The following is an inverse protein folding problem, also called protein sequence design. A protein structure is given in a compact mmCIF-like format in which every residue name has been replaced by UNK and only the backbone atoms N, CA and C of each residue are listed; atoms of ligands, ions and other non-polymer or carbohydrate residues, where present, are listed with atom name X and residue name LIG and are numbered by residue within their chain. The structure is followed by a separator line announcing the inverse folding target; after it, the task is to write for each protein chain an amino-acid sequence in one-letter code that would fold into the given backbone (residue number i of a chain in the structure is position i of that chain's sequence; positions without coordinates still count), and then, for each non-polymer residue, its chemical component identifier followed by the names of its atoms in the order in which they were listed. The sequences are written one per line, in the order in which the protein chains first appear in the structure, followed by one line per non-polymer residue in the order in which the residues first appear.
data_IF_309602236027
#
_entry.id   IF_309602236027
#
_cell.length_a   1.000
_cell.length_b   1.000
_cell.length_c   1.000
_cell.angle_alpha   90.00
_cell.angle_beta   90.00
_cell.angle_gamma   90.00
#
_symmetry.space_group_name_H-M   'P 1'
#
loop_
_entity.id
_entity.type
_entity.pdbx_description
1 polymer ?
#
# COMPACT_ATOMS: atom_id res chain seq x y z
N UNK A 1 35.35 16.27 -5.74
CA UNK A 1 35.23 16.28 -4.38
C UNK A 1 33.68 16.64 -3.80
N UNK A 2 32.77 15.17 -3.00
CA UNK A 2 32.01 15.19 -2.39
C UNK A 2 32.36 15.85 -1.05
N UNK A 3 31.83 16.97 -0.42
CA UNK A 3 32.58 17.44 0.92
C UNK A 3 31.42 16.70 1.83
N UNK A 4 32.85 16.25 2.70
CA UNK A 4 32.10 15.02 3.89
C UNK A 4 30.97 15.96 4.29
N UNK A 5 29.90 15.25 4.08
CA UNK A 5 28.45 15.72 4.96
C UNK A 5 28.87 15.36 6.50
N UNK A 6 28.26 16.61 7.56
CA UNK A 6 28.29 16.58 8.90
C UNK A 6 26.91 16.49 9.59
N UNK A 7 26.99 15.99 10.74
CA UNK A 7 25.70 15.12 11.83
C UNK A 7 24.91 15.92 11.67
N UNK A 8 24.93 17.21 11.96
CA UNK A 8 24.08 18.41 11.80
C UNK A 8 23.06 18.06 10.15
N UNK A 9 23.55 17.79 9.12
CA UNK A 9 22.60 17.48 7.91
C UNK A 9 21.83 16.38 7.94
N UNK A 10 21.81 15.17 8.39
CA UNK A 10 21.62 14.35 8.96
C UNK A 10 20.09 14.30 9.71
N UNK A 11 20.56 15.14 10.91
CA UNK A 11 19.53 15.18 11.92
C UNK A 11 18.78 16.58 12.03
N UNK A 12 17.64 16.69 10.81
CA UNK A 12 16.71 17.79 10.33
C UNK A 12 15.17 17.73 11.11
N UNK A 13 14.85 16.65 11.71
CA UNK A 13 13.68 16.28 11.60
C UNK A 13 13.52 15.44 12.82
N UNK A 14 13.44 15.63 14.16
CA UNK A 14 13.17 15.20 14.84
C UNK A 14 11.47 14.35 15.00
N UNK A 15 11.47 13.13 15.42
CA UNK A 15 10.72 12.16 15.56
C UNK A 15 9.21 12.44 16.92
N UNK A 16 8.52 13.09 15.89
CA UNK A 16 7.07 13.25 17.10
C UNK A 16 6.14 12.09 17.41
N UNK A 17 5.87 11.83 18.27
CA UNK A 17 4.68 10.87 18.87
C UNK A 17 3.49 11.18 18.33
N UNK A 18 2.86 9.81 17.78
CA UNK A 18 1.67 9.83 17.09
C UNK A 18 0.63 10.13 18.39
N UNK A 19 -0.05 11.13 18.34
CA UNK A 19 -1.19 11.35 19.08
C UNK A 19 -2.39 11.06 18.81
N UNK A 20 -3.53 10.27 19.59
CA UNK A 20 -4.60 10.03 19.13
C UNK A 20 -5.98 10.75 19.94
N UNK A 21 -5.89 12.10 19.32
CA UNK A 21 -7.34 12.42 20.83
C UNK A 21 -8.70 12.61 19.35
N UNK A 22 -9.73 11.61 20.96
CA UNK A 22 -11.16 11.59 20.23
C UNK A 22 -10.44 10.71 18.80
N UNK A 23 -11.94 11.18 17.61
CA UNK A 23 -11.91 10.32 16.20
C UNK A 23 -10.92 11.06 15.28
N UNK A 24 -10.31 10.04 14.62
CA UNK A 24 -9.68 10.93 13.48
C UNK A 24 -9.59 9.76 12.46
N UNK A 25 -10.11 10.75 11.48
CA UNK A 25 -10.00 10.07 10.20
C UNK A 25 -8.83 9.67 9.41
N UNK A 26 -9.01 8.43 8.63
CA UNK A 26 -7.55 7.60 7.84
C UNK A 26 -6.92 8.91 7.45
N UNK A 27 -6.98 10.02 6.65
CA UNK A 27 -6.23 10.39 6.40
C UNK A 27 -5.48 11.58 7.32
N UNK A 28 -6.10 11.59 8.52
CA UNK A 28 -5.36 11.99 9.90
C UNK A 28 -4.09 11.16 10.44
N UNK A 29 -4.77 9.74 10.60
CA UNK A 29 -4.30 8.91 11.05
C UNK A 29 -2.37 8.68 10.67
N UNK A 30 -2.86 8.75 9.10
CA UNK A 30 -1.74 8.80 7.81
C UNK A 30 -0.42 9.79 8.48
N UNK A 31 -1.20 11.23 8.30
CA UNK A 31 -0.57 11.99 9.35
C UNK A 31 0.36 12.05 10.14
N UNK A 32 -0.47 11.50 11.28
CA UNK A 32 0.14 10.79 12.42
C UNK A 32 1.65 9.84 12.29
N UNK A 33 1.06 8.94 11.16
CA UNK A 33 2.24 8.15 11.02
C UNK A 33 3.90 8.82 10.37
N UNK A 34 3.47 9.87 9.57
CA UNK A 34 4.10 10.54 8.87
C UNK A 34 4.86 11.16 9.63
N UNK A 35 4.50 11.83 11.09
CA UNK A 35 5.50 12.25 12.17
C UNK A 35 6.16 11.27 12.44
N UNK A 36 6.48 9.98 13.14
CA UNK A 36 7.04 9.06 13.90
C UNK A 36 7.76 8.37 12.43
N UNK A 37 7.56 8.54 10.82
CA UNK A 37 8.57 8.22 9.47
C UNK A 37 9.27 6.69 10.45
N UNK A 38 8.74 5.95 11.20
CA UNK A 38 9.42 5.10 11.74
C UNK A 38 8.75 3.51 11.53
N UNK A 39 8.97 2.40 11.36
CA UNK A 39 8.48 1.40 11.32
C UNK A 39 7.54 1.14 9.86
N UNK A 40 6.70 0.05 10.26
CA UNK A 40 5.66 -0.15 9.22
C UNK A 40 4.37 1.22 9.35
N UNK A 41 3.89 2.31 10.27
CA UNK A 41 3.46 3.01 9.95
C UNK A 41 4.19 4.17 8.97
N UNK A 42 5.32 4.48 9.37
CA UNK A 42 6.42 5.23 8.64
C UNK A 42 6.75 5.28 6.83
N UNK A 43 6.38 3.67 6.95
CA UNK A 43 6.43 3.25 5.33
C UNK A 43 5.20 3.13 4.55
N UNK A 44 3.58 2.84 5.50
CA UNK A 44 2.43 2.87 5.11
C UNK A 44 1.89 4.39 4.98
N UNK A 45 2.66 5.57 5.61
CA UNK A 45 2.51 6.91 5.46
C UNK A 45 2.60 7.39 4.18
N UNK A 46 4.42 7.12 3.89
CA UNK A 46 5.24 7.60 2.62
C UNK A 46 4.58 6.79 1.49
N UNK A 47 4.24 5.35 1.12
CA UNK A 47 3.72 5.14 0.23
C UNK A 47 2.49 5.67 -0.11
N UNK A 48 1.53 6.07 1.03
CA UNK A 48 0.10 6.68 0.75
C UNK A 48 0.51 7.85 0.22
N UNK A 49 1.61 8.52 0.49
CA UNK A 49 2.05 9.85 -0.12
C UNK A 49 2.77 10.12 -1.51
N UNK A 50 3.46 8.92 -1.72
CA UNK A 50 4.04 8.38 -2.98
C UNK A 50 2.48 8.15 -4.18
N UNK A 51 1.80 7.63 -3.79
CA UNK A 51 0.65 7.18 -4.38
C UNK A 51 -0.45 8.00 -4.67
N UNK A 52 -0.75 8.78 -3.82
CA UNK A 52 -1.14 10.37 -3.83
C UNK A 52 -0.67 11.27 -4.83
N UNK A 53 0.59 11.29 -4.91
CA UNK A 53 1.50 12.21 -6.06
C UNK A 53 1.62 11.47 -7.55
N UNK A 54 1.52 9.94 -7.39
CA UNK A 54 1.23 9.58 -8.28
C UNK A 54 -0.27 9.78 -9.52
N UNK A 55 -0.91 9.62 -8.61
CA UNK A 55 -2.32 9.71 -9.06
C UNK A 55 -2.69 11.51 -8.99
N UNK A 56 -2.13 12.30 -8.36
CA UNK A 56 -2.32 14.06 -9.16
C UNK A 56 -1.70 14.30 -10.15
N UNK A 57 -0.61 13.68 -10.37
CA UNK A 57 -0.05 13.63 -11.65
C UNK A 57 -0.68 13.35 -13.25
N UNK A 58 -0.86 14.10 -13.97
CA UNK A 58 -1.69 13.48 -15.08
C UNK A 58 -0.70 12.91 -16.25
N UNK A 59 0.21 13.31 -16.05
CA UNK A 59 1.52 12.81 -16.94
C UNK A 59 2.24 11.17 -16.30
N UNK A 60 1.51 10.97 -15.31
CA UNK A 60 2.34 9.95 -15.09
C UNK A 60 1.51 8.22 -14.98
N UNK A 61 2.26 7.40 -15.52
CA UNK A 61 1.18 6.19 -15.41
C UNK A 61 1.37 5.13 -14.77
N UNK A 62 0.83 4.70 -13.81
CA UNK A 62 0.18 4.08 -12.49
C UNK A 62 0.36 2.19 -13.12
N UNK A 63 1.81 1.97 -12.58
CA UNK A 63 1.60 -0.06 -12.91
C UNK A 63 1.47 -0.43 -11.59
N UNK A 64 0.49 -1.33 -11.41
CA UNK A 64 -0.04 -1.75 -10.38
C UNK A 64 0.82 -3.53 -10.35
N UNK A 65 1.60 -3.75 -9.54
CA UNK A 65 2.29 -5.24 -9.86
C UNK A 65 1.72 -6.02 -8.76
N UNK A 66 0.78 -7.45 -9.40
CA UNK A 66 0.52 -7.91 -8.00
C UNK A 66 1.31 -9.38 -8.52
N UNK A 67 1.75 -9.94 -7.33
CA UNK A 67 3.03 -10.59 -6.67
C UNK A 67 2.33 -11.57 -5.89
N UNK A 68 2.40 -13.48 -5.90
CA UNK A 68 1.82 -14.36 -4.24
C UNK A 68 0.14 -13.99 -4.43
N UNK A 69 -0.29 -14.62 -3.38
CA UNK A 69 -1.29 -15.33 -3.29
C UNK A 69 -2.01 -13.76 -2.88
N UNK A 70 -2.80 -12.73 -3.66
CA UNK A 70 -3.02 -10.84 -3.19
C UNK A 70 -4.59 -11.46 -3.47
N UNK A 71 -5.03 -12.04 -4.56
CA UNK A 71 -6.52 -12.68 -4.77
C UNK A 71 -7.27 -13.49 -3.68
N UNK A 72 -6.41 -14.85 -3.39
CA UNK A 72 -6.60 -15.34 -2.18
C UNK A 72 -6.87 -15.21 -0.89
N UNK A 73 -6.18 -13.93 -0.52
CA UNK A 73 -5.25 -12.71 0.61
C UNK A 73 -7.05 -12.36 0.89
N UNK A 74 -8.14 -12.20 0.11
CA UNK A 74 -8.97 -10.88 -0.29
C UNK A 74 -9.06 -9.68 -0.88
N UNK A 75 -7.76 -9.55 -1.64
CA UNK A 75 -7.90 -8.34 -2.21
C UNK A 75 -8.65 -8.24 -3.80
N UNK A 76 -9.32 -9.21 -4.11
CA UNK A 76 -9.52 -9.37 -5.55
C UNK A 76 -10.31 -8.09 -5.44
N UNK A 77 -11.74 -7.87 -5.05
CA UNK A 77 -12.47 -6.54 -5.29
C UNK A 77 -12.27 -5.18 -5.04
N UNK A 78 -10.92 -5.15 -3.92
CA UNK A 78 -9.95 -3.98 -3.94
C UNK A 78 -9.06 -3.83 -5.39
N UNK A 79 -8.67 -4.63 -6.12
CA UNK A 79 -8.08 -4.71 -7.18
C UNK A 79 -8.96 -4.79 -8.23
N UNK A 80 -10.13 -4.94 -8.15
CA UNK A 80 -10.79 -4.48 -9.16
C UNK A 80 -11.55 -3.00 -9.21
N UNK A 81 -11.99 -2.40 -8.04
CA UNK A 81 -12.57 -1.40 -7.37
C UNK A 81 -11.03 -0.60 -8.24
N UNK A 82 -9.75 -0.33 -7.95
CA UNK A 82 -8.94 0.46 -8.68
C UNK A 82 -9.26 0.42 -10.27
N UNK A 83 -9.40 -0.24 -10.55
CA UNK A 83 -9.36 -0.69 -12.27
C UNK A 83 -10.87 0.11 -12.84
N UNK A 84 -12.02 -0.04 -12.02
CA UNK A 84 -12.97 -0.04 -12.05
C UNK A 84 -12.77 2.39 -12.02
N UNK A 85 -12.57 2.73 -11.01
CA UNK A 85 -12.00 3.79 -10.45
C UNK A 85 -11.12 4.37 -11.44
N UNK A 86 -10.50 4.37 -12.39
CA UNK A 86 -9.14 4.50 -12.92
C UNK A 86 -7.97 5.25 -12.04
N UNK A 87 -7.86 4.18 -11.18
CA UNK A 87 -6.91 4.29 -10.30
C UNK A 87 -5.27 3.82 -10.44
N UNK A 88 -5.35 3.01 -11.66
CA UNK A 88 -4.13 2.26 -12.01
C UNK A 88 -4.70 1.99 -13.29
N UNK A 89 -3.93 2.34 -13.90
CA UNK A 89 -3.56 2.29 -15.37
C UNK A 89 -2.74 0.66 -16.39
N UNK A 90 -1.88 0.32 -15.50
CA UNK A 90 -1.66 -1.07 -16.19
C UNK A 90 -1.60 -2.40 -14.88
N UNK A 91 -1.99 -3.43 -15.45
CA UNK A 91 -1.86 -4.26 -14.50
C UNK A 91 -0.45 -5.27 -14.71
N UNK A 92 0.24 -5.50 -14.09
CA UNK A 92 1.41 -6.84 -14.07
C UNK A 92 1.18 -7.64 -13.30
N UNK A 93 0.82 -9.57 -13.10
CA UNK A 93 0.39 -10.34 -12.61
C UNK A 93 1.11 -11.53 -12.76
N UNK A 94 1.31 -12.29 -11.73
CA UNK A 94 1.21 -13.64 -11.94
C UNK A 94 0.44 -14.41 -12.84
N UNK A 95 0.92 -15.17 -13.05
CA UNK A 95 -0.57 -16.73 -13.87
C UNK A 95 -1.55 -16.70 -12.18
N UNK A 96 -0.83 -17.54 -11.73
CA UNK A 96 -1.29 -17.50 -10.46
C UNK A 96 -2.48 -16.65 -9.91
N UNK A 97 -2.08 -15.54 -9.61
CA UNK A 97 -3.55 -14.50 -9.41
C UNK A 97 -4.39 -14.36 -10.51
N UNK A 98 -3.75 -15.08 -11.66
CA UNK A 98 -5.34 -14.58 -12.40
C UNK A 98 -5.89 -15.58 -12.63
N UNK A 99 -5.49 -17.38 -12.25
CA UNK A 99 -6.41 -18.10 -11.85
C UNK A 99 -6.80 -18.21 -10.63
N UNK A 100 -6.66 -17.29 -9.35
CA UNK A 100 -7.57 -17.25 -8.62
C UNK A 100 -8.46 -16.66 -8.22
N UNK A 101 -8.43 -15.84 -9.26
CA UNK A 101 -9.65 -14.61 -9.43
C UNK A 101 -10.59 -15.25 -10.36
N UNK A 102 -10.32 -16.02 -11.75
CA UNK A 102 -11.06 -16.88 -12.47
C UNK A 102 -12.13 -18.13 -11.18
N UNK A 103 -11.51 -18.68 -10.22
CA UNK A 103 -12.10 -19.32 -9.63
C UNK A 103 -12.63 -18.85 -9.07
N UNK A 104 -12.57 -17.43 -7.97
CA UNK A 104 -13.98 -16.84 -7.56
C UNK A 104 -14.58 -16.21 -8.21
N UNK A 105 -14.24 -15.65 -9.46
CA UNK A 105 -15.14 -15.16 -10.71
C UNK A 105 -16.56 -16.40 -10.96
N UNK A 106 -15.86 -18.10 -10.84
CA UNK A 106 -16.36 -18.94 -11.43
C UNK A 106 -18.03 -19.32 -9.96
N UNK A 107 -17.46 -19.02 -8.98
CA UNK A 107 -17.86 -18.88 -7.49
C UNK A 107 -17.43 -19.75 -6.97
N UNK A 108 -16.47 -20.50 -7.14
CA UNK A 108 -15.37 -21.09 -6.16
C UNK A 108 -14.71 -19.62 -5.03
N UNK A 109 -14.43 -20.57 -4.07
CA UNK A 109 -14.09 -19.57 -3.31
C UNK A 109 -12.65 -20.16 -1.98
N UNK A 110 -12.17 -19.28 -1.61
CA UNK A 110 -10.79 -19.36 -0.72
C UNK A 110 -11.18 -19.10 0.52
N UNK A 111 -11.01 -20.26 1.27
CA UNK A 111 -11.42 -20.22 2.63
C UNK A 111 -10.31 -20.18 3.96
N UNK A 112 -10.55 -19.51 4.66
CA UNK A 112 -9.33 -18.93 5.99
C UNK A 112 -9.22 -20.80 6.39
N UNK A 113 -7.93 -21.48 6.09
CA UNK A 113 -7.10 -22.97 6.58
C UNK A 113 -7.06 -22.60 8.08
N UNK A 114 -6.75 -24.04 9.22
CA UNK A 114 -6.18 -24.17 10.39
C UNK A 114 -5.33 -25.24 10.17
N UNK A 115 -3.72 -25.20 11.18
CA UNK A 115 -3.36 -25.86 11.08
C UNK A 115 -3.74 -27.53 11.40
N UNK A 116 -5.16 -27.34 12.29
CA UNK A 116 -5.87 -28.41 12.52
C UNK A 116 -6.72 -29.14 11.81
N UNK A 117 -6.50 -28.57 10.21
CA UNK A 117 -7.54 -28.93 9.19
C UNK A 117 -6.93 -29.82 8.23
N UNK A 118 -5.76 -30.41 8.52
CA UNK A 118 -4.62 -30.64 7.59
C UNK A 118 -4.94 -32.26 8.06
#
# INVERSE_FOLDING_TARGET
MVGLMKREDYLQKPVKHIKVNGTLTVNQLMQQFQNSSSFGAGRLAKACNVYEKMLRDKECTVFLALSGAVIPAGMRALVSDLIRANLVDVIVSTGASMVHDIIEALGGHHYRGSWMAA
#
